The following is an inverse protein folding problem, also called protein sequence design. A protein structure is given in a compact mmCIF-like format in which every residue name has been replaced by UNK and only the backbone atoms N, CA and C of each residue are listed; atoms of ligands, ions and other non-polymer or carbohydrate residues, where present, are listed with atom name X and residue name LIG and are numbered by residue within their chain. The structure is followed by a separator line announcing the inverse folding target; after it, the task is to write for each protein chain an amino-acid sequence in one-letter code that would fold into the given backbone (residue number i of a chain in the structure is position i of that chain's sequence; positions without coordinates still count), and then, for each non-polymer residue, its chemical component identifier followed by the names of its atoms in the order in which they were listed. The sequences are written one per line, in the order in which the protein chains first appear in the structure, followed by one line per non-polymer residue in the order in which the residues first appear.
data_IF_143987283243
#
_entry.id   IF_143987283243
#
_cell.length_a   1.000
_cell.length_b   1.000
_cell.length_c   1.000
_cell.angle_alpha   90.00
_cell.angle_beta   90.00
_cell.angle_gamma   90.00
#
_symmetry.space_group_name_H-M   'P 1'
#
loop_
_entity.id
_entity.type
_entity.pdbx_description
1 polymer ?
#
# COMPACT_ATOMS: atom_id res chain seq x y z
N UNK A 1 -0.93 -5.98 -14.59
CA UNK A 1 -0.65 -7.00 -15.21
C UNK A 1 -0.12 -6.67 -16.33
N UNK A 2 -1.07 -5.36 -16.92
CA UNK A 2 -0.56 -5.35 -18.96
C UNK A 2 1.02 -4.26 -18.51
N UNK A 3 1.45 -3.72 -17.27
CA UNK A 3 2.66 -2.81 -17.02
C UNK A 3 4.00 -4.31 -16.55
N UNK A 4 3.40 -5.74 -16.60
CA UNK A 4 4.53 -6.84 -16.18
C UNK A 4 4.96 -7.68 -17.63
N UNK A 5 4.05 -7.63 -18.53
CA UNK A 5 3.97 -8.41 -19.97
C UNK A 5 5.28 -7.29 -20.40
N UNK A 6 4.91 -6.07 -20.24
CA UNK A 6 5.29 -4.87 -21.06
C UNK A 6 6.86 -4.85 -20.52
N UNK A 7 6.78 -4.76 -19.61
CA UNK A 7 8.57 -4.95 -18.61
C UNK A 7 9.07 -5.96 -18.88
N UNK A 8 8.81 -7.49 -19.19
CA UNK A 8 9.54 -8.16 -19.63
C UNK A 8 10.01 -9.00 -20.66
N UNK A 9 9.53 -7.80 -21.63
CA UNK A 9 9.28 -7.65 -23.09
C UNK A 9 10.92 -7.05 -22.88
N UNK A 10 10.70 -5.92 -21.88
CA UNK A 10 11.86 -4.97 -22.05
C UNK A 10 12.97 -5.24 -21.57
N UNK A 11 12.77 -7.20 -21.12
CA UNK A 11 13.99 -7.41 -20.16
C UNK A 11 14.28 -7.62 -18.81
N UNK A 12 13.26 -7.08 -17.88
CA UNK A 12 13.44 -6.79 -16.66
C UNK A 12 12.71 -8.16 -16.15
N UNK A 13 13.88 -8.67 -15.62
CA UNK A 13 13.24 -9.87 -14.27
C UNK A 13 12.13 -9.46 -13.35
N UNK A 14 10.89 -9.41 -14.03
CA UNK A 14 9.86 -8.95 -12.98
C UNK A 14 9.33 -10.13 -12.03
N UNK A 15 9.93 -11.03 -11.92
CA UNK A 15 9.99 -12.52 -10.89
C UNK A 15 10.63 -12.19 -9.89
N UNK A 16 12.14 -11.55 -10.42
CA UNK A 16 12.91 -11.08 -9.52
C UNK A 16 12.49 -10.10 -8.66
N UNK A 17 12.23 -8.94 -8.95
CA UNK A 17 11.40 -8.30 -8.19
C UNK A 17 10.68 -8.15 -7.52
N UNK A 18 9.34 -9.73 -8.05
CA UNK A 18 7.90 -9.71 -7.06
C UNK A 18 8.38 -10.70 -5.79
N UNK A 19 9.79 -11.64 -5.99
CA UNK A 19 10.45 -12.10 -5.10
C UNK A 19 11.30 -11.46 -4.41
N UNK A 20 11.47 -10.56 -4.45
CA UNK A 20 12.38 -9.26 -3.22
C UNK A 20 11.54 -8.80 -2.54
N UNK A 21 10.43 -8.35 -3.10
CA UNK A 21 9.09 -7.71 -2.27
C UNK A 21 8.98 -8.52 -1.67
N UNK A 22 8.52 -9.51 -2.07
CA UNK A 22 7.97 -11.15 -1.11
C UNK A 22 8.63 -11.54 -0.24
N UNK A 23 10.10 -10.97 -0.39
CA UNK A 23 10.90 -12.08 1.12
C UNK A 23 10.89 -10.63 1.92
N UNK A 24 11.08 -9.36 1.40
CA UNK A 24 11.71 -8.45 2.69
C UNK A 24 9.84 -8.49 3.25
N UNK A 25 8.59 -8.29 2.75
CA UNK A 25 7.62 -8.35 3.69
C UNK A 25 7.49 -9.49 4.31
N UNK A 26 7.75 -10.80 4.19
CA UNK A 26 7.79 -11.77 4.68
C UNK A 26 8.64 -12.11 5.98
N UNK A 27 9.61 -11.26 5.76
CA UNK A 27 11.13 -11.41 6.85
C UNK A 27 9.96 -10.38 8.08
N UNK A 28 9.92 -8.76 7.37
CA UNK A 28 8.94 -8.24 8.95
C UNK A 28 8.23 -8.72 9.33
N UNK A 29 7.31 -9.53 8.12
CA UNK A 29 5.90 -10.39 9.40
C UNK A 29 6.59 -10.95 9.86
N UNK A 30 7.65 -12.13 9.44
CA UNK A 30 8.46 -13.34 10.40
C UNK A 30 8.77 -12.56 12.10
N UNK A 31 9.22 -11.75 11.76
CA UNK A 31 9.98 -11.02 13.15
C UNK A 31 8.78 -10.68 13.73
N UNK A 32 8.04 -10.11 13.18
CA UNK A 32 6.67 -9.23 14.11
C UNK A 32 5.99 -10.83 15.01
N UNK A 33 5.92 -11.31 14.18
CA UNK A 33 5.26 -12.72 14.55
C UNK A 33 6.56 -13.47 15.66
N UNK A 34 7.59 -13.49 15.40
CA UNK A 34 8.52 -13.86 16.61
C UNK A 34 8.04 -12.85 17.83
N UNK A 35 8.58 -12.12 17.50
CA UNK A 35 8.49 -10.92 19.04
C UNK A 35 6.80 -11.23 19.75
N UNK A 36 5.76 -11.14 18.41
CA UNK A 36 4.61 -11.73 19.48
C UNK A 36 4.76 -13.01 20.01
N UNK A 37 5.24 -13.88 19.82
CA UNK A 37 5.29 -15.49 20.21
C UNK A 37 5.96 -15.42 21.41
N UNK A 38 7.17 -14.42 21.59
CA UNK A 38 7.67 -14.23 22.64
C UNK A 38 7.59 -13.70 23.90
N UNK A 39 6.25 -12.56 23.78
CA UNK A 39 5.50 -11.69 24.20
C UNK A 39 4.72 -12.44 25.48
N UNK A 40 4.37 -13.70 24.84
CA UNK A 40 3.06 -14.39 25.31
C UNK A 40 3.22 -15.21 26.87
N UNK A 41 4.60 -15.82 26.00
CA UNK A 41 5.39 -16.93 26.72
C UNK A 41 4.62 -18.37 26.95
N UNK A 42 3.46 -18.54 26.77
CA UNK A 42 2.38 -19.28 26.78
C UNK A 42 1.35 -19.44 25.62
N UNK A 43 1.60 -20.74 24.56
CA UNK A 43 0.68 -20.62 23.52
C UNK A 43 0.12 -21.58 24.18
N UNK A 44 -1.77 -21.01 24.12
CA UNK A 44 -2.86 -21.47 24.19
C UNK A 44 -3.53 -21.55 23.02
N UNK A 45 -3.66 -22.74 22.48
CA UNK A 45 -4.50 -22.98 20.80
C UNK A 45 -6.36 -22.01 20.85
N UNK A 46 -6.72 -22.03 21.82
CA UNK A 46 -8.11 -21.89 21.70
C UNK A 46 -8.20 -19.89 22.39
N UNK A 47 -7.13 -19.25 22.36
CA UNK A 47 -7.29 -18.37 22.86
C UNK A 47 -6.30 -17.36 21.53
N UNK A 48 -5.03 -18.10 21.22
CA UNK A 48 -4.44 -17.33 20.69
C UNK A 48 -4.43 -17.13 18.89
N UNK A 49 -5.41 -18.45 18.63
CA UNK A 49 -6.00 -18.60 17.43
C UNK A 49 -7.42 -18.33 17.15
N UNK A 50 -7.62 -17.02 18.08
CA UNK A 50 -9.06 -17.01 17.75
C UNK A 50 -9.14 -15.90 16.31
N UNK A 51 -10.58 -16.34 15.99
CA UNK A 51 -10.95 -15.37 14.46
C UNK A 51 -11.01 -14.02 15.26
N UNK A 52 -10.97 -13.28 16.31
CA UNK A 52 -10.94 -11.87 16.61
C UNK A 52 -9.42 -11.28 16.29
N UNK A 53 -8.12 -12.06 16.10
CA UNK A 53 -7.11 -11.84 15.66
C UNK A 53 -6.95 -11.37 14.35
N UNK A 54 -7.20 -12.66 13.59
CA UNK A 54 -7.95 -12.67 12.13
C UNK A 54 -8.54 -11.49 11.45
N UNK A 55 -9.56 -10.76 11.95
CA UNK A 55 -10.50 -10.10 11.88
C UNK A 55 -10.09 -9.01 12.11
N UNK A 56 -9.23 -8.66 13.24
CA UNK A 56 -8.81 -7.19 13.57
C UNK A 56 -7.45 -6.81 12.85
N UNK A 57 -6.50 -7.84 12.16
CA UNK A 57 -5.72 -7.53 11.19
C UNK A 57 -6.60 -7.64 9.91
N UNK A 58 -7.33 -7.94 9.51
CA UNK A 58 -8.05 -7.16 8.24
C UNK A 58 -8.36 -5.96 8.09
N UNK A 59 -8.91 -5.64 9.06
CA UNK A 59 -9.92 -4.14 9.78
C UNK A 59 -8.78 -3.37 9.72
N UNK A 60 -7.43 -3.81 10.76
CA UNK A 60 -5.94 -2.74 10.34
C UNK A 60 -5.88 -2.50 9.00
N UNK A 61 -5.80 -3.75 8.03
CA UNK A 61 -5.16 -3.61 6.76
C UNK A 61 -6.33 -2.44 5.99
N UNK A 62 -7.49 -3.06 6.01
CA UNK A 62 -8.69 -2.40 5.18
C UNK A 62 -8.76 -0.49 5.73
N UNK A 63 -8.62 -0.39 6.96
CA UNK A 63 -9.16 1.22 7.66
C UNK A 63 -7.43 1.57 6.90
N UNK A 64 -6.43 1.16 7.30
CA UNK A 64 -5.17 1.92 6.92
C UNK A 64 -4.68 2.21 5.27
N UNK A 65 -5.85 1.45 4.21
CA UNK A 65 -5.89 1.42 2.85
C UNK A 65 -4.68 0.79 2.15
N UNK A 66 -5.22 0.48 0.89
CA UNK A 66 -3.88 -0.56 0.09
C UNK A 66 -2.95 0.33 -0.63
N UNK A 67 -3.13 1.88 -0.85
CA UNK A 67 -2.92 2.94 -1.72
C UNK A 67 -0.94 3.45 -1.62
N UNK A 68 -0.34 2.82 0.04
CA UNK A 68 0.61 3.34 0.18
C UNK A 68 1.04 1.80 1.18
N UNK A 69 2.51 1.87 0.99
CA UNK A 69 3.45 1.17 2.15
C UNK A 69 2.92 1.68 3.43
N UNK A 70 2.41 2.77 3.68
CA UNK A 70 2.25 3.44 5.49
C UNK A 70 1.05 3.36 5.41
N UNK A 71 0.32 2.82 5.10
CA UNK A 71 -1.11 3.20 4.79
C UNK A 71 -1.79 1.93 6.09
N UNK A 72 -1.44 0.82 6.05
CA UNK A 72 -1.48 -0.26 6.93
C UNK A 72 -0.59 0.04 8.26
N UNK A 73 0.42 0.78 8.65
CA UNK A 73 0.83 0.69 9.55
C UNK A 73 -0.35 1.69 10.16
N UNK A 74 -0.70 2.69 9.58
CA UNK A 74 -1.05 3.81 10.70
C UNK A 74 -2.67 3.41 10.47
N UNK A 75 -3.48 1.96 9.85
CA UNK A 75 -4.21 1.26 10.18
C UNK A 75 -4.51 0.57 10.80
N UNK A 76 -3.16 -0.28 11.54
CA UNK A 76 -2.87 -0.63 12.58
C UNK A 76 -3.18 -0.03 13.80
N UNK A 77 -2.45 1.13 13.88
CA UNK A 77 -2.08 2.30 15.28
C UNK A 77 -3.52 2.28 15.73
N UNK A 78 -4.35 3.24 14.50
CA UNK A 78 -5.63 3.55 14.70
C UNK A 78 -6.95 2.27 15.47
N UNK A 79 -6.76 1.44 14.33
CA UNK A 79 -7.50 0.13 14.88
C UNK A 79 -7.14 -0.29 16.28
N UNK A 80 -6.17 -0.76 16.84
CA UNK A 80 -5.66 -0.41 17.91
C UNK A 80 -6.03 0.24 18.90
N UNK A 81 -6.04 1.50 19.31
CA UNK A 81 -6.67 2.33 19.92
C UNK A 81 -7.92 2.23 20.11
N UNK A 82 -8.64 2.25 18.71
CA UNK A 82 -9.88 1.98 18.93
C UNK A 82 -10.71 0.55 19.23
N UNK A 83 -9.75 -0.73 19.32
CA UNK A 83 -10.02 -1.74 20.04
C UNK A 83 -9.61 -1.84 21.27
N UNK A 84 -8.57 -0.47 22.23
CA UNK A 84 -8.55 -0.80 23.28
C UNK A 84 -9.82 0.01 23.97
N UNK A 85 -10.25 0.72 23.64
CA UNK A 85 -11.42 1.43 23.95
C UNK A 85 -12.56 0.73 23.57
N UNK A 86 -13.20 -0.35 22.30
CA UNK A 86 -14.03 -1.07 22.65
C UNK A 86 -14.10 -2.17 23.43
N UNK A 87 -12.99 -2.56 23.60
CA UNK A 87 -12.62 -3.84 25.00
C UNK A 87 -12.92 -3.28 26.07
N UNK A 88 -13.12 -2.07 26.46
CA UNK A 88 -13.18 -1.63 27.86
C UNK A 88 -14.86 -1.14 28.29
N UNK A 89 -14.93 -1.46 26.82
CA UNK A 89 -16.67 -0.77 26.66
C UNK A 89 -17.79 -1.92 26.90
N UNK A 90 -16.98 -2.94 25.84
CA UNK A 90 -18.18 -4.50 25.20
C UNK A 90 -17.12 -5.40 26.14
N UNK A 91 -17.71 -5.97 27.14
CA UNK A 91 -17.04 -6.79 27.82
C UNK A 91 -17.93 -8.68 27.52
N UNK A 92 -17.07 -9.88 26.70
CA UNK A 92 -17.45 -11.16 26.76
C UNK A 92 -17.90 -10.87 24.96
N UNK A 93 -18.62 -12.24 24.41
CA UNK A 93 -18.95 -12.32 23.45
C UNK A 93 -19.52 -11.79 22.44
N UNK A 94 -20.25 -10.64 23.04
CA UNK A 94 -20.11 -9.18 21.80
C UNK A 94 -19.19 -8.43 21.22
N UNK A 95 -17.62 -9.03 22.14
CA UNK A 95 -16.78 -8.23 21.29
C UNK A 95 -16.43 -8.66 19.73
N UNK A 96 -16.69 -9.91 19.79
CA UNK A 96 -16.23 -10.62 18.53
C UNK A 96 -16.92 -9.90 17.10
N UNK A 97 -18.43 -9.82 17.36
CA UNK A 97 -19.46 -9.59 16.36
C UNK A 97 -19.07 -8.02 16.73
N UNK A 98 -18.49 -6.99 17.41
CA UNK A 98 -18.20 -5.89 17.51
C UNK A 98 -17.14 -5.20 15.92
N UNK A 99 -16.16 -6.45 16.09
CA UNK A 99 -15.42 -6.47 14.97
C UNK A 99 -15.79 -6.60 13.73
N UNK A 100 -16.72 -7.36 13.47
CA UNK A 100 -17.45 -7.77 12.06
C UNK A 100 -18.03 -5.99 11.55
N UNK A 101 -18.96 -5.67 12.61
CA UNK A 101 -19.55 -4.46 12.29
C UNK A 101 -18.74 -3.21 12.23
N UNK A 102 -17.71 -2.88 12.86
CA UNK A 102 -16.62 -2.41 12.59
C UNK A 102 -16.16 -2.48 11.26
N UNK A 103 -15.96 -3.55 11.18
CA UNK A 103 -15.27 -3.99 8.83
C UNK A 103 -16.59 -3.40 8.21
N UNK A 104 -17.30 -3.66 8.23
CA UNK A 104 -18.67 -3.28 7.83
C UNK A 104 -18.99 -1.88 7.27
N UNK A 105 -18.36 -1.20 9.35
CA UNK A 105 -18.79 0.41 8.85
C UNK A 105 -17.78 0.99 8.04
N UNK A 106 -16.47 0.57 8.37
CA UNK A 106 -15.18 0.94 7.57
C UNK A 106 -15.34 0.90 6.20
N UNK A 107 -15.39 -0.05 5.34
CA UNK A 107 -15.82 -0.35 4.34
C UNK A 107 -17.13 0.42 3.27
N UNK A 108 -17.89 0.67 4.24
CA UNK A 108 -19.05 1.65 4.18
C UNK A 108 -18.06 3.17 3.69
N UNK A 109 -17.38 3.27 4.50
CA UNK A 109 -18.05 5.14 5.04
C UNK A 109 -16.44 5.20 4.09
N UNK A 110 -15.44 4.35 3.97
CA UNK A 110 -13.86 5.10 3.74
C UNK A 110 -13.45 3.69 2.68
N UNK A 111 -13.76 3.19 1.64
CA UNK A 111 -13.22 2.66 0.84
C UNK A 111 -11.80 2.27 0.19
N UNK A 112 -11.40 3.47 0.43
CA UNK A 112 -10.08 4.03 -0.15
C UNK A 112 -8.79 3.99 1.72
N UNK A 113 -9.54 3.73 2.45
CA UNK A 113 -9.09 4.07 4.05
C UNK A 113 -8.70 5.36 4.44
N UNK A 114 -7.65 5.25 5.36
CA UNK A 114 -7.23 6.67 5.96
C UNK A 114 -5.77 7.30 4.88
N UNK A 115 -5.27 6.21 4.20
CA UNK A 115 -4.27 6.48 2.95
C UNK A 115 -5.36 6.67 1.69
N UNK A 116 -6.53 6.73 1.40
CA UNK A 116 -6.95 7.41 0.29
C UNK A 116 -7.70 8.45 0.47
N UNK A 117 -7.98 8.55 1.76
CA UNK A 117 -8.66 10.26 2.27
C UNK A 117 -7.29 10.73 1.87
N UNK A 118 -5.87 11.09 2.17
CA UNK A 118 -5.02 11.50 2.25
C UNK A 118 -4.43 11.69 0.94
N UNK A 119 -4.65 10.94 -0.53
CA UNK A 119 -4.20 11.31 -1.50
C UNK A 119 -5.34 11.89 -2.39
N UNK A 120 -6.41 12.06 -1.75
CA UNK A 120 -7.61 12.93 -2.47
C UNK A 120 -6.88 13.94 -1.69
N UNK A 121 -6.88 14.53 -0.67
CA UNK A 121 -6.11 16.13 -0.53
C UNK A 121 -5.18 16.28 -1.03
N UNK A 122 -3.67 15.12 -0.89
CA UNK A 122 -2.55 15.61 -1.61
C UNK A 122 -3.09 15.86 -3.73
N UNK A 123 -3.97 15.64 -3.96
CA UNK A 123 -4.24 15.57 -5.11
C UNK A 123 -5.06 17.10 -5.36
N UNK A 124 -5.44 17.79 -3.90
CA UNK A 124 -5.95 19.06 -4.23
C UNK A 124 -4.84 19.90 -4.03
N UNK A 125 -3.64 19.67 -3.77
CA UNK A 125 -2.51 20.86 -3.75
C UNK A 125 -2.24 20.97 -5.14
N UNK A 126 -2.87 21.69 -6.11
CA UNK A 126 -2.17 22.16 -7.69
C UNK A 126 -0.02 22.19 -7.22
N UNK A 127 0.09 21.93 -8.26
CA UNK A 127 1.09 21.50 -8.94
C UNK A 127 1.46 23.55 -8.70
N UNK A 128 2.12 23.54 -7.51
CA UNK A 128 2.61 24.92 -7.48
C UNK A 128 4.54 24.33 -7.60
N UNK A 129 5.04 24.62 -8.87
CA UNK A 129 6.42 24.49 -9.28
C UNK A 129 6.50 23.37 -10.14
N UNK A 130 5.92 23.33 -11.63
CA UNK A 130 6.34 22.48 -12.72
C UNK A 130 7.26 24.06 -13.33
N UNK A 131 8.83 24.21 -13.51
CA UNK A 131 9.55 24.77 -14.20
C UNK A 131 10.48 23.82 -15.15
N UNK A 132 10.59 23.78 -16.30
CA UNK A 132 11.34 23.60 -17.25
C UNK A 132 11.73 21.90 -17.50
N UNK A 133 10.99 21.33 -18.54
CA UNK A 133 11.25 20.00 -19.40
C UNK A 133 10.30 20.17 -20.53
N UNK A 134 10.40 21.28 -21.26
CA UNK A 134 9.74 21.67 -22.46
C UNK A 134 10.93 22.45 -23.14
N UNK A 135 11.91 21.94 -23.87
CA UNK A 135 12.97 21.40 -24.81
C UNK A 135 14.22 20.71 -24.78
N UNK A 136 13.12 20.01 -25.52
CA UNK A 136 14.06 18.80 -26.20
C UNK A 136 14.53 19.56 -27.84
N UNK A 137 15.37 19.31 -28.14
CA UNK A 137 16.47 19.85 -29.47
C UNK A 137 15.06 19.62 -30.68
N UNK A 138 14.35 20.79 -31.56
CA UNK A 138 13.64 20.13 -32.63
C UNK A 138 14.19 19.36 -33.89
N UNK A 139 12.91 18.21 -34.22
CA UNK A 139 13.68 17.38 -35.17
C UNK A 139 14.34 18.06 -36.24
N UNK A 140 15.27 16.79 -37.15
CA UNK A 140 16.08 17.20 -38.17
C UNK A 140 14.77 17.30 -39.65
N UNK A 141 14.28 18.29 -39.95
CA UNK A 141 13.40 17.82 -41.31
C UNK A 141 13.66 19.28 -42.10
N UNK A 142 14.88 19.76 -42.96
CA UNK A 142 14.63 20.56 -43.98
C UNK A 142 15.62 20.11 -44.81
N UNK A 143 15.19 18.92 -45.83
CA UNK A 143 15.44 19.14 -46.83
C UNK A 143 15.60 20.26 -47.54
N UNK A 144 16.98 20.34 -48.44
CA UNK A 144 16.58 21.33 -49.62
C UNK A 144 18.01 22.66 -49.37
N UNK A 145 19.07 21.31 -49.92
CA UNK A 145 19.81 22.84 -50.29
C UNK A 145 20.82 21.98 -51.63
N UNK A 146 20.28 21.64 -52.28
CA UNK A 146 21.10 21.28 -53.70
C UNK A 146 21.80 22.56 -53.88
N UNK A 147 23.50 22.41 -53.29
CA UNK A 147 23.96 23.63 -53.41
C UNK A 147 25.36 22.86 -54.76
N UNK A 148 24.85 22.68 -55.52
CA UNK A 148 25.44 22.48 -57.06
C UNK A 148 26.74 23.60 -56.70
N UNK A 149 27.88 23.52 -56.80
CA UNK A 149 29.11 23.99 -56.73
C UNK A 149 30.44 23.00 -56.80
N UNK A 150 31.08 23.23 -57.60
CA UNK A 150 32.43 22.67 -58.33
C UNK A 150 32.75 21.10 -58.33
N UNK A 151 34.00 20.58 -59.25
CA UNK A 151 34.74 21.63 -59.78
C UNK A 151 35.17 21.46 -61.09
N UNK A 152 35.75 22.59 -61.74
CA UNK A 152 36.27 22.83 -62.78
C UNK A 152 37.53 23.03 -62.67
#
# INVERSE_FOLDING_TARGET
REDEDAAEVLGVPTARYKLAALLTGSAIAGIAGCFYAAQIFYIEPVGTFDFSISLATVVAAVIGGAGRWYGPVIGAVITQLLAQELFVHVQGVYSELSYGVLLIIVVLVAPGGVAGLASQVRRRRPAAGAPAQAAGPPPLAADGESTDRSPA
#
